data_IF_720707461558
#
_entry.id   IF_720707461558
#
_cell.length_a   1.000
_cell.length_b   1.000
_cell.length_c   1.000
_cell.angle_alpha   90.00
_cell.angle_beta   90.00
_cell.angle_gamma   90.00
#
_symmetry.space_group_name_H-M   'P 1'
#
loop_
_entity.id
_entity.type
_entity.pdbx_description
1 polymer ?
#
# COMPACT_ATOMS: atom_id res chain seq x y z
N UNK A 1 5.39 -8.77 -3.94
CA UNK A 1 4.14 -9.27 -3.72
C UNK A 1 3.95 -11.25 -3.89
N UNK A 2 3.96 -11.51 -5.48
CA UNK A 2 3.93 -12.93 -5.67
C UNK A 2 5.10 -13.59 -5.79
N UNK A 3 5.97 -13.47 -5.52
CA UNK A 3 7.63 -13.90 -5.40
C UNK A 3 7.96 -13.56 -6.35
N UNK A 4 7.51 -13.03 -7.50
CA UNK A 4 8.13 -12.41 -8.44
C UNK A 4 8.88 -10.81 -8.38
N UNK A 5 10.57 -11.04 -8.79
CA UNK A 5 11.15 -10.13 -8.61
C UNK A 5 11.10 -9.42 -9.59
N UNK A 6 11.04 -8.05 -9.28
CA UNK A 6 10.79 -6.92 -10.88
C UNK A 6 10.74 -5.51 -10.07
N UNK A 7 11.31 -4.54 -11.09
CA UNK A 7 11.45 -3.47 -10.89
C UNK A 7 11.14 -2.28 -11.82
N UNK A 8 10.88 -1.12 -11.50
CA UNK A 8 10.63 -0.05 -12.50
C UNK A 8 12.16 0.15 -13.22
N UNK A 9 12.05 0.37 -14.71
CA UNK A 9 13.38 1.38 -15.28
C UNK A 9 13.63 2.15 -16.20
N UNK A 10 13.74 3.04 -16.50
CA UNK A 10 13.92 3.75 -18.31
C UNK A 10 13.37 3.42 -18.92
N UNK A 11 12.91 3.61 -19.99
CA UNK A 11 12.65 3.32 -21.37
C UNK A 11 13.28 2.56 -22.36
N UNK A 12 14.65 3.08 -22.23
CA UNK A 12 15.84 3.11 -22.51
C UNK A 12 16.41 1.13 -22.22
N UNK A 13 16.51 1.27 -21.36
CA UNK A 13 16.80 -0.19 -20.11
C UNK A 13 15.78 -0.94 -20.18
N UNK A 14 14.95 -0.94 -20.77
CA UNK A 14 13.54 -1.70 -21.12
C UNK A 14 13.87 -2.19 -22.48
N UNK A 15 14.27 -1.26 -23.69
CA UNK A 15 14.52 -1.46 -24.88
C UNK A 15 15.75 -2.66 -24.88
N UNK A 16 16.94 -2.52 -24.06
CA UNK A 16 17.82 -2.78 -24.14
C UNK A 16 17.71 -4.10 -23.56
N UNK A 17 17.19 -4.39 -22.55
CA UNK A 17 16.42 -6.05 -22.33
C UNK A 17 15.53 -6.78 -23.22
N UNK A 18 14.68 -6.03 -23.79
CA UNK A 18 13.69 -6.18 -24.91
C UNK A 18 15.25 -7.01 -26.33
N UNK A 19 16.04 -6.50 -26.48
CA UNK A 19 17.60 -6.45 -27.82
C UNK A 19 18.03 -8.00 -26.70
N UNK A 20 17.88 -8.69 -25.78
CA UNK A 20 18.87 -9.32 -25.02
C UNK A 20 19.83 -8.96 -24.08
N UNK A 21 20.10 -7.41 -23.76
CA UNK A 21 21.38 -7.21 -23.24
C UNK A 21 21.16 -7.10 -21.44
N UNK A 22 21.15 -7.73 -20.96
CA UNK A 22 21.89 -7.96 -19.49
C UNK A 22 21.61 -6.56 -18.44
N UNK A 23 20.71 -6.75 -17.67
CA UNK A 23 20.46 -5.54 -16.39
C UNK A 23 21.70 -5.23 -15.90
N UNK A 24 22.97 -4.11 -16.13
CA UNK A 24 24.12 -4.10 -15.18
C UNK A 24 23.71 -3.38 -13.87
N UNK A 25 24.24 -4.31 -13.11
CA UNK A 25 23.53 -3.32 -11.61
C UNK A 25 24.51 -3.57 -10.62
N UNK A 26 24.83 -3.07 -9.36
CA UNK A 26 25.61 -3.66 -8.25
C UNK A 26 25.11 -4.16 -7.64
N UNK A 27 25.81 -5.42 -7.11
CA UNK A 27 24.97 -6.10 -6.12
C UNK A 27 24.63 -5.35 -4.98
N UNK A 28 23.30 -5.44 -4.77
CA UNK A 28 22.25 -4.53 -3.56
C UNK A 28 22.44 -5.18 -2.36
N UNK A 29 22.45 -4.17 -1.71
CA UNK A 29 22.48 -5.05 -0.24
C UNK A 29 20.81 -5.29 -0.02
N UNK A 30 20.36 -6.28 0.69
CA UNK A 30 18.93 -6.56 1.58
C UNK A 30 18.97 -6.57 2.79
N UNK A 31 17.68 -5.91 2.49
CA UNK A 31 17.10 -5.16 3.99
C UNK A 31 15.87 -5.87 4.36
N UNK A 32 16.28 -7.31 5.33
CA UNK A 32 15.21 -7.50 5.89
C UNK A 32 13.72 -7.16 6.81
N UNK A 33 12.89 -7.17 6.10
CA UNK A 33 11.66 -6.38 7.22
C UNK A 33 10.50 -7.68 7.77
N UNK A 34 10.83 -7.98 8.76
CA UNK A 34 10.19 -9.03 9.67
C UNK A 34 8.33 -8.48 9.87
N UNK A 35 7.93 -9.95 9.76
CA UNK A 35 6.67 -9.10 9.93
C UNK A 35 5.77 -10.12 11.31
N UNK A 36 5.48 -10.18 12.02
CA UNK A 36 5.05 -10.96 13.14
C UNK A 36 3.83 -10.68 13.47
N UNK A 37 2.92 -11.73 14.16
CA UNK A 37 1.43 -11.41 14.58
C UNK A 37 0.61 -11.39 13.25
N UNK A 38 -0.92 -10.52 14.01
CA UNK A 38 -1.38 -10.56 13.00
C UNK A 38 -2.43 -8.81 12.48
N UNK A 39 -2.21 -8.29 11.51
CA UNK A 39 -3.42 -7.27 11.59
C UNK A 39 -4.81 -7.51 12.67
N UNK A 40 -4.58 -6.50 13.51
CA UNK A 40 -6.25 -6.24 14.01
C UNK A 40 -7.72 -6.20 13.08
N UNK A 41 -8.82 -6.19 13.60
CA UNK A 41 -9.78 -5.85 12.76
C UNK A 41 -9.86 -4.15 12.61
N UNK A 42 -10.55 -4.62 10.98
CA UNK A 42 -10.54 -2.84 11.38
C UNK A 42 -9.19 -2.44 10.62
N UNK A 43 -8.12 -2.72 10.91
CA UNK A 43 -7.17 -2.35 10.00
C UNK A 43 -6.43 -2.85 8.27
N UNK A 44 -6.63 -1.96 7.48
CA UNK A 44 -5.81 -2.32 6.53
C UNK A 44 -4.63 -2.78 6.12
N UNK A 45 -4.58 -3.01 5.07
CA UNK A 45 -2.98 -3.09 3.89
C UNK A 45 -3.03 -1.79 4.10
N UNK A 46 -3.10 -1.04 3.52
CA UNK A 46 -3.35 0.47 3.50
C UNK A 46 -2.28 1.18 4.50
N UNK A 47 -2.88 0.65 5.86
CA UNK A 47 -2.41 1.17 7.10
C UNK A 47 -0.60 -0.02 7.27
N UNK A 48 -0.52 -1.12 7.20
CA UNK A 48 -0.01 -0.98 7.04
C UNK A 48 1.21 -0.86 6.24
N UNK A 49 0.94 -0.90 4.99
CA UNK A 49 2.22 -0.39 3.92
C UNK A 49 2.83 1.23 4.51
N UNK A 50 2.01 1.57 5.00
CA UNK A 50 1.80 3.40 5.55
C UNK A 50 3.12 3.45 6.89
N UNK A 51 2.78 2.41 7.49
CA UNK A 51 3.77 1.91 8.62
C UNK A 51 5.09 1.60 7.96
N UNK A 52 4.67 0.68 7.11
CA UNK A 52 6.41 -0.35 6.38
C UNK A 52 7.31 1.84 6.31
N UNK A 53 6.49 1.88 5.16
CA UNK A 53 7.19 3.11 4.58
C UNK A 53 7.17 3.98 4.99
N UNK A 54 6.68 4.32 6.32
CA UNK A 54 7.56 5.28 7.16
C UNK A 54 9.01 4.87 8.05
N UNK A 55 8.71 3.56 8.28
CA UNK A 55 10.40 2.55 8.83
C UNK A 55 11.27 2.60 7.80
N UNK A 56 10.75 2.27 6.86
CA UNK A 56 12.05 2.14 5.70
C UNK A 56 12.86 3.44 5.29
N UNK A 57 11.39 4.53 5.12
CA UNK A 57 12.40 5.58 4.87
C UNK A 57 13.16 6.24 5.71
N UNK A 58 12.75 5.39 7.38
CA UNK A 58 13.75 6.25 8.41
C UNK A 58 15.11 5.84 8.41
N UNK A 59 14.88 4.00 8.29
CA UNK A 59 16.34 3.74 8.11
C UNK A 59 17.26 3.67 6.88
N UNK A 60 16.40 4.08 5.71
CA UNK A 60 17.51 4.35 4.53
C UNK A 60 17.51 3.07 4.19
N UNK A 61 16.59 3.22 2.80
CA UNK A 61 16.83 2.11 1.42
C UNK A 61 17.07 2.41 -0.03
N UNK A 62 17.62 3.08 -0.27
CA UNK A 62 17.59 3.74 -1.46
C UNK A 62 18.69 2.88 -1.90
N UNK A 63 18.69 2.59 -3.23
CA UNK A 63 19.13 1.75 -3.84
C UNK A 63 19.48 0.29 -3.23
N UNK A 64 18.53 -0.22 -2.45
CA UNK A 64 18.76 -1.55 -1.76
C UNK A 64 17.54 -2.15 -2.08
N UNK A 65 17.69 -3.76 -1.84
CA UNK A 65 16.49 -4.54 -2.09
C UNK A 65 15.91 -4.78 -0.32
N UNK A 66 14.50 -4.51 -0.48
CA UNK A 66 14.03 -5.06 0.88
C UNK A 66 12.84 -6.66 0.89
N UNK A 67 13.83 -7.27 1.61
CA UNK A 67 12.98 -8.62 1.61
C UNK A 67 11.94 -8.29 2.85
N UNK A 68 10.74 -8.83 2.47
CA UNK A 68 9.73 -9.44 3.64
C UNK A 68 9.68 -10.45 4.01
N UNK A 69 10.01 -11.20 5.24
CA UNK A 69 9.51 -12.38 5.78
C UNK A 69 9.14 -12.56 7.52
N UNK A 70 9.35 -13.24 7.67
CA UNK A 70 8.73 -14.00 9.21
C UNK A 70 7.32 -14.43 8.88
N UNK A 71 6.94 -14.85 10.19
CA UNK A 71 5.63 -15.67 9.91
C UNK A 71 4.27 -15.19 10.06
N UNK A 72 4.28 -13.77 10.29
CA UNK A 72 3.15 -12.93 9.84
C UNK A 72 2.90 -13.10 8.20
N UNK A 73 3.45 -13.32 7.35
CA UNK A 73 3.45 -13.73 5.80
C UNK A 73 2.54 -14.43 5.75
N UNK A 74 2.26 -15.26 6.79
CA UNK A 74 1.33 -17.17 6.40
C UNK A 74 -0.43 -16.42 6.67
N UNK A 75 -0.47 -15.30 7.41
CA UNK A 75 -1.45 -14.57 7.68
C UNK A 75 -2.04 -13.41 7.06
N UNK A 76 -0.88 -13.28 5.86
CA UNK A 76 -1.26 -11.46 4.72
C UNK A 76 -1.32 -12.64 3.64
N UNK A 77 -3.11 -11.98 3.12
CA UNK A 77 -3.38 -11.98 2.02
C UNK A 77 -2.72 -11.31 0.35
N UNK A 78 -1.69 -12.05 -0.70
CA UNK A 78 -1.29 -11.80 -1.27
C UNK A 78 -2.14 -10.33 -1.90
N UNK A 79 -3.42 -9.72 -1.86
CA UNK A 79 -3.43 -8.54 -2.54
C UNK A 79 -2.75 -7.53 -1.44
N UNK A 80 -2.29 -7.84 -0.33
CA UNK A 80 -1.34 -7.22 0.81
C UNK A 80 -0.59 -6.86 0.27
N UNK A 81 0.01 -8.33 0.03
CA UNK A 81 1.64 -8.55 -0.18
C UNK A 81 1.86 -7.43 -1.23
N UNK A 82 0.90 -7.54 -2.30
CA UNK A 82 1.39 -6.90 -3.47
C UNK A 82 0.65 -4.73 -3.39
N UNK A 83 0.04 -4.88 -2.65
CA UNK A 83 -0.26 -3.34 -1.91
C UNK A 83 1.09 -2.85 -1.03
N UNK A 84 1.65 -3.51 -0.53
CA UNK A 84 3.21 -3.56 0.15
C UNK A 84 4.47 -3.28 -0.99
N UNK A 85 4.61 -4.32 -1.58
CA UNK A 85 5.68 -4.56 -2.51
C UNK A 85 5.24 -3.17 -3.68
N UNK A 86 4.25 -3.07 -4.50
CA UNK A 86 3.85 -1.29 -5.09
C UNK A 86 4.32 0.16 -4.34
N UNK A 87 4.15 0.06 -3.43
CA UNK A 87 5.07 1.47 -2.30
C UNK A 87 6.53 1.29 -2.53
N UNK A 88 7.02 0.38 -3.08
CA UNK A 88 8.71 0.01 -2.79
C UNK A 88 8.87 1.62 -2.92
N UNK A 89 8.99 2.29 -4.61
CA UNK A 89 9.35 3.73 -4.66
C UNK A 89 9.06 4.83 -3.49
N UNK A 90 8.37 4.20 -2.97
CA UNK A 90 7.56 5.23 -1.73
C UNK A 90 8.30 4.89 -0.47
N UNK A 91 9.11 4.30 -0.26
CA UNK A 91 10.11 3.66 0.58
C UNK A 91 10.97 3.48 0.32
N UNK A 92 11.70 4.05 -1.07
CA UNK A 92 12.95 3.68 -1.23
C UNK A 92 13.73 2.85 -2.08
N UNK A 93 13.25 1.65 -1.90
CA UNK A 93 13.51 0.46 -2.19
C UNK A 93 13.57 0.34 -3.71
N UNK A 94 14.84 -0.36 -4.29
CA UNK A 94 14.86 -1.05 -5.90
C UNK A 94 13.35 -1.64 -5.78
N UNK A 95 13.44 -2.76 -5.19
CA UNK A 95 12.01 -3.68 -4.90
C UNK A 95 11.82 -4.08 -3.41
N UNK A 96 10.52 -4.39 -3.34
CA UNK A 96 9.79 -5.03 -2.06
C UNK A 96 8.84 -6.51 -2.59
N UNK A 97 10.25 -7.16 -2.05
CA UNK A 97 10.35 -8.56 -2.27
C UNK A 97 9.46 -9.86 -1.37
N UNK A 98 8.48 -10.89 -1.76
CA UNK A 98 7.45 -11.67 -0.79
C UNK A 98 8.17 -13.03 -1.46
N UNK A 99 8.94 -13.72 -1.04
CA UNK A 99 9.26 -15.04 -1.50
C UNK A 99 7.82 -16.05 -1.63
N UNK A 100 8.36 -17.14 -2.88
CA UNK A 100 7.18 -18.21 -2.70
C UNK A 100 6.28 -18.57 -1.65
N UNK A 101 5.18 -19.16 -1.10
CA UNK A 101 4.97 -19.81 -0.54
C UNK A 101 3.56 -20.34 -1.10
N UNK A 102 3.01 -20.77 0.17
CA UNK A 102 0.98 -21.35 0.31
C UNK A 102 0.24 -20.44 -0.25
N UNK A 103 0.44 -19.03 0.18
CA UNK A 103 -0.65 -17.91 -0.32
C UNK A 103 -0.53 -17.47 -1.77
N UNK A 104 0.69 -17.63 -2.13
CA UNK A 104 1.13 -17.36 -3.39
C UNK A 104 0.19 -18.24 -4.53
N UNK A 105 0.41 -20.22 -3.98
CA UNK A 105 0.29 -20.60 -4.33
C UNK A 105 -1.50 -20.77 -4.48
N UNK A 106 -2.09 -20.33 -3.56
CA UNK A 106 -3.74 -19.85 -3.40
C UNK A 106 -3.84 -18.82 -4.37
N UNK A 107 -3.17 -18.11 -4.44
CA UNK A 107 -3.86 -16.74 -5.69
C UNK A 107 -3.70 -17.25 -7.11
N UNK A 108 -2.80 -18.42 -7.25
CA UNK A 108 -2.51 -18.48 -8.46
C UNK A 108 -3.46 -19.27 -9.09
N UNK A 109 -4.32 -20.81 -7.67
CA UNK A 109 -5.49 -21.03 -8.17
C UNK A 109 -6.79 -20.31 -7.97
N UNK A 110 -6.70 -19.00 -7.51
CA UNK A 110 -7.82 -18.69 -7.62
C UNK A 110 -8.16 -17.53 -8.64
N UNK A 111 -6.85 -17.28 -9.54
CA UNK A 111 -6.42 -16.14 -10.35
C UNK A 111 -6.82 -17.59 -11.52
N UNK A 112 -7.47 -18.70 -11.62
CA UNK A 112 -7.55 -19.71 -12.68
C UNK A 112 -6.30 -20.40 -13.66
N UNK A 113 -5.12 -20.19 -12.76
CA UNK A 113 -4.34 -20.96 -13.10
C UNK A 113 -4.40 -22.42 -12.66
N UNK A 114 -3.61 -23.41 -14.39
CA UNK A 114 -4.38 -24.83 -13.87
C UNK A 114 -3.40 -25.79 -12.86
N UNK A 115 -4.03 -26.69 -12.84
CA UNK A 115 -3.21 -27.33 -11.75
C UNK A 115 -1.62 -27.74 -11.97
N UNK A 116 -1.28 -28.36 -13.38
CA UNK A 116 -0.41 -28.57 -13.65
C UNK A 116 0.51 -27.62 -13.18
N UNK A 117 0.48 -26.03 -13.94
CA UNK A 117 1.64 -24.86 -13.60
C UNK A 117 1.58 -24.76 -12.25
N UNK A 118 0.61 -24.71 -11.15
CA UNK A 118 0.78 -24.52 -9.53
C UNK A 118 1.60 -25.42 -9.17
N UNK A 119 1.31 -26.89 -9.52
CA UNK A 119 2.41 -28.15 -9.20
C UNK A 119 3.98 -28.11 -9.90
N UNK A 120 3.88 -27.81 -10.89
CA UNK A 120 5.70 -27.19 -11.52
C UNK A 120 5.81 -26.02 -10.89
N UNK A 121 5.40 -24.79 -10.30
CA UNK A 121 6.01 -23.76 -9.57
C UNK A 121 5.98 -24.31 -8.20
N UNK A 122 5.75 -24.99 -7.38
CA UNK A 122 5.76 -25.53 -6.55
C UNK A 122 7.36 -26.30 -6.20
N UNK A 123 6.94 -27.27 -7.12
CA UNK A 123 8.24 -28.16 -7.29
C UNK A 123 9.30 -27.56 -7.34
N UNK A 124 9.36 -26.61 -8.23
CA UNK A 124 10.66 -25.35 -9.16
C UNK A 124 10.98 -24.48 -7.90
N UNK A 125 10.02 -23.97 -7.31
CA UNK A 125 10.14 -23.06 -6.30
C UNK A 125 11.44 -24.35 -4.62
N UNK A 126 10.37 -25.02 -4.54
CA UNK A 126 11.29 -25.59 -3.90
C UNK A 126 12.52 -26.47 -4.23
N UNK A 127 12.79 -27.23 -5.27
CA UNK A 127 13.81 -27.53 -5.48
C UNK A 127 15.10 -26.93 -5.79
N UNK A 128 14.63 -25.32 -6.14
CA UNK A 128 15.97 -24.28 -6.06
C UNK A 128 16.08 -23.84 -4.52
N UNK A 129 15.26 -23.83 -3.94
CA UNK A 129 15.54 -22.86 -2.46
C UNK A 129 15.07 -21.63 -2.62
N UNK A 130 14.35 -21.22 -3.24
CA UNK A 130 13.94 -20.56 -3.40
C UNK A 130 11.87 -20.04 -2.72
N UNK A 131 10.96 -21.47 -1.95
CA UNK A 131 10.06 -21.85 -1.24
C UNK A 131 10.64 -20.80 0.02
N UNK A 132 9.59 -20.29 1.01
CA UNK A 132 9.52 -20.07 1.78
C UNK A 132 9.20 -20.86 3.34
N UNK A 133 9.65 -21.38 4.12
CA UNK A 133 9.00 -22.08 5.22
C UNK A 133 8.71 -21.40 6.46
N UNK A 134 7.82 -21.84 7.31
CA UNK A 134 7.47 -20.97 8.71
C UNK A 134 8.51 -21.62 10.09
N UNK A 135 8.87 -20.06 9.98
CA UNK A 135 10.47 -19.72 10.95
C UNK A 135 11.84 -19.64 10.22
N UNK A 136 11.56 -19.70 8.58
CA UNK A 136 12.93 -18.84 8.02
C UNK A 136 13.45 -17.63 8.79
N UNK A 137 14.56 -17.89 9.02
CA UNK A 137 15.14 -16.70 9.17
C UNK A 137 16.85 -15.82 8.14
N UNK A 138 16.48 -15.68 7.10
CA UNK A 138 17.55 -15.44 6.78
C UNK A 138 18.82 -13.94 6.73
N UNK A 139 19.61 -14.26 6.60
CA UNK A 139 20.50 -13.64 6.41
C UNK A 139 20.80 -12.20 5.68
N UNK A 140 20.39 -11.31 6.24
CA UNK A 140 20.31 -9.83 5.94
C UNK A 140 21.31 -9.06 6.12
N UNK A 141 21.37 -7.77 5.09
CA UNK A 141 22.76 -7.19 5.55
C UNK A 141 22.17 -6.12 6.53
N UNK A 142 21.10 -5.68 7.07
CA UNK A 142 20.83 -5.43 7.87
C UNK A 142 18.66 -5.64 8.07
N UNK A 143 18.65 -5.46 9.45
CA UNK A 143 16.89 -5.87 9.53
C UNK A 143 16.03 -4.71 9.82
N UNK A 144 15.04 -4.84 10.10
CA UNK A 144 14.09 -4.28 10.89
C UNK A 144 12.73 -5.26 11.10
N UNK A 145 12.10 -4.87 12.27
CA UNK A 145 10.39 -5.78 12.44
C UNK A 145 9.49 -4.81 12.94
N UNK A 146 8.16 -5.63 12.39
CA UNK A 146 6.81 -4.97 13.23
C UNK A 146 5.99 -5.98 13.31
N UNK A 147 5.54 -6.11 14.28
CA UNK A 147 4.56 -6.61 15.09
C UNK A 147 2.91 -6.11 14.49
N UNK A 148 2.34 -6.93 13.42
CA UNK A 148 1.09 -6.43 12.63
C UNK A 148 0.30 -5.82 13.45
N UNK A 149 -0.07 -6.13 14.90
CA UNK A 149 -1.00 -6.39 15.66
C UNK A 149 -0.76 -4.77 16.40
N UNK A 150 0.50 -3.85 16.58
CA UNK A 150 0.40 -2.99 17.23
C UNK A 150 -0.15 -1.67 15.77
N UNK A 151 -0.03 -1.99 14.68
CA UNK A 151 -0.52 -0.92 13.30
C UNK A 151 -1.85 -0.86 13.84
N UNK A 152 -1.87 0.67 13.56
CA UNK A 152 -3.49 1.54 13.85
C UNK A 152 -3.85 2.26 12.47
N UNK A 153 -4.83 2.30 12.35
CA UNK A 153 -5.39 3.25 11.14
C UNK A 153 -4.73 4.57 11.04
N UNK A 154 -4.24 4.66 9.79
CA UNK A 154 -3.78 5.49 9.20
C UNK A 154 -4.02 6.57 8.16
N UNK A 155 -3.16 7.61 7.83
CA UNK A 155 -3.17 8.38 6.50
C UNK A 155 -1.76 9.08 6.44
N UNK A 156 -1.35 9.38 5.62
CA UNK A 156 0.10 9.89 4.42
C UNK A 156 -0.41 11.41 4.11
N UNK A 157 -0.25 12.16 4.58
CA UNK A 157 0.19 13.95 3.77
C UNK A 157 0.44 14.45 5.08
N UNK A 158 0.20 16.06 5.04
CA UNK A 158 -0.42 16.48 3.91
C UNK A 158 0.41 16.37 1.97
N UNK A 159 1.25 16.10 2.15
CA UNK A 159 2.70 16.55 1.45
C UNK A 159 3.38 15.51 0.84
N UNK A 160 3.48 14.60 1.15
CA UNK A 160 4.43 13.59 1.13
C UNK A 160 4.20 11.98 1.72
N UNK A 161 3.77 10.59 0.78
CA UNK A 161 3.52 9.50 1.34
C UNK A 161 3.98 8.89 2.67
N UNK A 162 5.58 9.27 2.91
CA UNK A 162 6.39 8.81 4.18
C UNK A 162 5.42 9.82 5.71
N UNK A 163 4.89 10.67 4.99
CA UNK A 163 4.40 11.90 6.54
C UNK A 163 3.11 10.82 6.88
N UNK A 164 3.39 9.88 7.65
CA UNK A 164 2.11 8.98 8.14
C UNK A 164 1.74 9.96 9.64
N UNK A 165 0.67 9.60 9.48
CA UNK A 165 -0.51 10.64 11.03
C UNK A 165 -1.58 8.96 11.06
N UNK A 166 -1.11 8.79 12.54
CA UNK A 166 -2.12 7.76 12.72
C UNK A 166 -3.56 8.95 13.07
N UNK A 167 -4.92 8.23 12.42
CA UNK A 167 -5.99 8.59 11.91
C UNK A 167 -6.64 9.47 13.52
N UNK A 168 -6.55 9.72 14.65
CA UNK A 168 -7.25 9.54 15.55
C UNK A 168 -6.10 11.33 15.64
N UNK A 169 -4.86 11.56 15.36
CA UNK A 169 -4.22 12.57 15.20
C UNK A 169 -4.64 13.53 14.00
N UNK A 170 -5.01 13.16 13.01
CA UNK A 170 -5.25 13.99 11.90
C UNK A 170 -5.79 15.18 11.94
N UNK A 171 -6.79 15.99 12.80
CA UNK A 171 -7.72 17.19 13.12
C UNK A 171 -5.86 17.89 13.65
N UNK A 172 -5.09 17.11 14.32
CA UNK A 172 -4.04 17.80 14.97
C UNK A 172 -2.72 17.96 14.33
N UNK A 173 -2.41 16.77 13.54
CA UNK A 173 -1.63 17.13 12.48
C UNK A 173 -2.25 18.31 11.10
N UNK A 174 -3.32 18.50 11.18
CA UNK A 174 -3.95 19.25 10.01
C UNK A 174 -3.44 20.66 10.27
N UNK A 175 -3.70 21.00 11.67
CA UNK A 175 -3.68 22.44 12.13
C UNK A 175 -2.24 22.94 12.67
N UNK A 176 -1.64 21.93 12.42
CA UNK A 176 0.08 22.22 12.82
C UNK A 176 0.93 22.24 11.34
N UNK A 177 0.31 21.39 10.33
CA UNK A 177 0.75 21.66 8.68
C UNK A 177 0.30 23.16 8.42
N UNK A 178 -1.08 23.51 8.63
CA UNK A 178 -1.50 24.84 7.77
C UNK A 178 -0.56 25.81 8.73
N UNK A 179 -0.64 25.89 10.27
CA UNK A 179 0.29 26.80 11.09
C UNK A 179 1.42 27.34 9.99
N UNK A 180 2.11 26.07 9.64
CA UNK A 180 3.31 25.94 9.31
C UNK A 180 3.64 26.68 7.60
N UNK A 181 2.35 26.30 6.78
CA UNK A 181 2.29 26.63 5.60
C UNK A 181 1.94 28.24 5.42
N UNK A 182 1.27 28.69 6.58
CA UNK A 182 0.72 30.50 6.62
C UNK A 182 1.90 31.01 6.83
N UNK A 183 2.91 31.17 7.40
CA UNK A 183 4.07 31.47 8.00
C UNK A 183 3.56 32.16 9.66
N UNK A 184 2.74 31.65 10.56
CA UNK A 184 1.94 31.85 11.31
C UNK A 184 1.38 33.15 11.06
N UNK A 185 0.98 33.50 10.07
CA UNK A 185 -0.34 34.32 9.51
C UNK A 185 -1.54 33.18 10.04
N UNK A 186 -2.56 33.90 11.25
CA UNK A 186 -3.24 33.40 11.53
C UNK A 186 -4.34 34.02 10.48
N UNK A 187 -4.61 32.78 9.62
CA UNK A 187 -6.06 32.81 8.26
C UNK A 187 -6.96 33.12 9.11
N UNK A 188 -8.04 34.35 8.69
CA UNK A 188 -9.41 34.08 9.30
C UNK A 188 -9.87 33.02 8.98
N UNK A 189 -10.16 31.79 10.09
CA UNK A 189 -11.08 31.05 9.05
C UNK A 189 -12.35 31.16 9.19
N UNK A 190 -12.65 32.17 8.14
CA UNK A 190 -13.91 32.17 8.39
C UNK A 190 -13.91 31.49 6.79
N UNK A 191 -15.07 30.66 6.99
CA UNK A 191 -15.23 29.84 6.13
C UNK A 191 -16.06 30.73 4.65
N UNK A 192 -15.96 29.99 3.39
CA UNK A 192 -15.83 30.93 2.30
C UNK A 192 -18.03 30.26 1.85
N UNK A 193 -18.41 31.48 1.65
CA UNK A 193 -19.52 30.55 1.05
C UNK A 193 -19.87 30.55 -0.04
N UNK A 194 -20.48 30.06 -1.12
CA UNK A 194 -20.75 29.74 -2.62
C UNK A 194 -21.84 29.27 -2.59
N UNK A 195 -22.03 29.15 -4.06
CA UNK A 195 -23.50 28.69 -4.85
C UNK A 195 -23.26 27.63 -5.44
N UNK A 196 -23.84 25.89 -5.10
CA UNK A 196 -24.00 24.86 -6.01
C UNK A 196 -25.78 24.43 -6.16
N UNK A 197 -26.02 24.64 -7.56
CA UNK A 197 -27.37 23.82 -7.74
C UNK A 197 -28.12 24.81 -6.90
N UNK A 198 -28.15 26.10 -7.18
CA UNK A 198 -29.19 27.51 -6.55
C UNK A 198 -29.23 27.08 -5.09
N UNK A 199 -28.62 26.43 -4.31
CA UNK A 199 -28.12 25.84 -2.84
C UNK A 199 -26.95 27.08 -2.33
N UNK A 200 -27.33 27.63 -1.43
CA UNK A 200 -25.98 28.33 -0.50
C UNK A 200 -24.58 27.36 0.54
N UNK A 201 -23.52 27.26 0.19
CA UNK A 201 -22.93 26.43 0.63
C UNK A 201 -21.74 27.14 1.90
N UNK A 202 -21.15 26.71 2.59
CA UNK A 202 -20.07 27.16 3.36
C UNK A 202 -19.04 25.93 3.20
N UNK A 203 -17.70 26.28 3.04
CA UNK A 203 -16.61 26.01 3.02
C UNK A 203 -15.22 26.08 3.55
N UNK A 204 -14.90 25.50 4.94
CA UNK A 204 -13.77 25.68 5.61
C UNK A 204 -12.77 25.09 5.49
N UNK A 205 -11.83 25.63 6.13
CA UNK A 205 -10.27 24.98 6.03
C UNK A 205 -10.40 23.39 6.67
N UNK A 206 -9.95 22.04 5.72
CA UNK A 206 -9.94 20.79 6.17
C UNK A 206 -11.19 20.51 5.28
N UNK A 207 -12.35 21.20 4.79
CA UNK A 207 -13.22 20.24 3.76
C UNK A 207 -12.78 19.37 2.84
N UNK A 208 -13.12 18.69 2.94
CA UNK A 208 -12.86 17.58 1.63
C UNK A 208 -13.78 18.18 0.25
N UNK A 209 -12.66 17.90 -0.68
CA UNK A 209 -13.39 18.43 -2.52
C UNK A 209 -12.99 17.91 -2.77
N UNK A 210 -12.41 16.75 -3.12
CA UNK A 210 -12.10 15.96 -3.18
C UNK A 210 -11.83 14.31 -2.69
N UNK A 211 -12.65 13.17 -3.07
CA UNK A 211 -12.72 12.22 -2.36
C UNK A 211 -12.85 11.11 -3.77
N UNK A 212 -11.43 10.37 -4.13
CA UNK A 212 -11.01 9.39 -4.98
C UNK A 212 -10.96 7.89 -4.55
N UNK A 213 -11.21 7.13 -4.64
CA UNK A 213 -11.05 5.60 -4.60
C UNK A 213 -10.26 5.12 -5.89
N UNK A 214 -8.59 5.10 -5.93
CA UNK A 214 -8.21 5.05 -7.03
C UNK A 214 -6.52 4.71 -6.74
N UNK A 215 -5.77 4.89 -8.15
CA UNK A 215 -4.50 3.45 -7.96
C UNK A 215 -4.31 1.81 -7.99
N UNK A 216 -3.68 1.27 -8.63
CA UNK A 216 -3.67 0.16 -8.43
C UNK A 216 -3.36 -0.34 -7.15
N UNK A 217 -2.87 0.21 -6.28
CA UNK A 217 -2.19 -0.11 -5.06
C UNK A 217 -3.48 -0.40 -4.40
N UNK A 218 -4.82 -0.06 -4.30
CA UNK A 218 -6.02 -0.31 -2.83
C UNK A 218 -7.14 -1.07 -4.10
N UNK A 219 -6.84 0.03 -5.25
CA UNK A 219 -8.22 -0.98 -6.39
C UNK A 219 -8.15 -2.25 -6.77
N UNK A 220 -6.28 -2.91 -6.87
CA UNK A 220 -6.46 -4.32 -6.43
C UNK A 220 -6.37 -5.52 -5.89
N UNK A 221 -7.02 -4.79 -4.99
CA UNK A 221 -7.56 -5.49 -3.49
C UNK A 221 -8.88 -5.70 -3.16
N UNK A 222 -9.01 -6.46 -3.45
CA UNK A 222 -10.90 -6.75 -3.78
C UNK A 222 -11.78 -6.52 -1.53
N UNK A 223 -10.37 -7.06 -0.93
CA UNK A 223 -11.04 -6.72 0.58
C UNK A 223 -11.13 -5.29 0.50
N UNK A 224 -10.39 -4.53 0.34
CA UNK A 224 -10.61 -3.05 0.79
C UNK A 224 -11.59 -2.63 -0.19
N UNK A 225 -11.89 -2.87 -1.10
CA UNK A 225 -12.25 -2.54 -2.19
C UNK A 225 -14.29 -2.92 -1.50
N UNK A 226 -14.29 -4.32 -1.19
CA UNK A 226 -15.65 -4.88 -0.88
C UNK A 226 -15.79 -4.22 0.61
N UNK A 227 -14.81 -3.82 1.69
CA UNK A 227 -14.66 -2.94 2.32
C UNK A 227 -15.74 -1.83 2.69
N UNK A 228 -15.03 -0.73 1.71
CA UNK A 228 -15.56 0.69 0.92
C UNK A 228 -17.07 0.53 0.97
N UNK A 229 -17.44 -0.62 -0.40
CA UNK A 229 -18.28 -0.72 -0.47
C UNK A 229 -19.38 -1.34 0.48
N UNK A 230 -19.35 -1.98 1.60
CA UNK A 230 -20.07 -2.24 2.87
C UNK A 230 -20.21 -1.53 3.60
N UNK A 231 -19.28 -0.61 3.70
CA UNK A 231 -19.41 0.74 4.63
C UNK A 231 -20.37 2.06 4.03
N UNK A 232 -20.28 2.09 2.87
CA UNK A 232 -21.14 2.48 1.80
C UNK A 232 -22.56 2.18 2.24
N UNK A 233 -23.10 1.17 1.95
CA UNK A 233 -24.10 0.02 1.85
C UNK A 233 -24.84 0.65 3.60
N UNK A 234 -23.96 0.52 4.93
CA UNK A 234 -24.62 1.04 6.00
C UNK A 234 -24.86 2.38 6.12
N UNK A 235 -23.46 3.19 5.22
CA UNK A 235 -23.87 4.74 5.36
C UNK A 235 -24.94 5.63 4.77
N UNK A 236 -25.00 4.81 3.61
CA UNK A 236 -26.90 5.21 2.96
C UNK A 236 -28.21 4.74 3.48
N UNK A 237 -28.06 3.20 4.21
CA UNK A 237 -29.12 2.57 5.19
C UNK A 237 -29.51 3.36 6.58
N UNK A 238 -28.33 3.99 6.98
CA UNK A 238 -28.31 5.70 8.29
C UNK A 238 -28.90 6.77 7.83
N UNK A 239 -28.93 7.32 6.31
CA UNK A 239 -29.90 8.34 5.74
C UNK A 239 -28.39 9.55 5.29
N UNK A 240 -27.14 8.91 5.47
CA UNK A 240 -25.84 9.47 5.58
C UNK A 240 -25.66 9.58 3.97
N UNK A 241 -25.10 10.91 3.40
CA UNK A 241 -24.94 11.41 1.89
C UNK A 241 -23.41 12.16 1.75
N UNK A 242 -22.57 11.94 1.09
CA UNK A 242 -21.25 13.05 1.00
C UNK A 242 -22.10 14.57 0.69
N UNK A 243 -21.63 15.13 0.69
CA UNK A 243 -21.53 17.01 1.04
C UNK A 243 -21.61 17.08 -0.45
N UNK A 244 -22.68 17.89 -1.22
CA UNK A 244 -22.64 18.07 -2.57
C UNK A 244 -21.21 18.92 -3.18
N UNK A 245 -20.23 19.34 -2.85
CA UNK A 245 -18.97 20.05 -3.27
C UNK A 245 -18.02 18.89 -3.30
N UNK A 246 -18.21 17.51 -2.83
CA UNK A 246 -17.17 16.74 -2.80
C UNK A 246 -17.26 15.47 -4.52
N UNK A 247 -16.17 16.34 -5.01
CA UNK A 247 -16.17 15.44 -6.21
C UNK A 247 -15.64 13.82 -5.85
N UNK A 248 -16.64 12.93 -5.53
CA UNK A 248 -16.37 11.62 -5.54
C UNK A 248 -16.05 10.77 -6.78
N UNK A 249 -15.23 10.14 -6.89
CA UNK A 249 -14.92 8.89 -8.08
C UNK A 249 -14.31 8.29 -7.36
N UNK A 250 -14.52 6.95 -8.39
CA UNK A 250 -14.04 5.46 -8.22
C UNK A 250 -13.42 4.69 -9.75
N UNK A 251 -12.12 4.51 -9.41
CA UNK A 251 -11.45 4.09 -11.27
C UNK A 251 -10.79 2.37 -10.59
N UNK A 252 -10.97 1.39 -10.72
CA UNK A 252 -10.92 -0.05 -10.61
C UNK A 252 -9.68 -0.45 -11.41
N UNK A 253 -9.25 -0.83 -10.80
CA UNK A 253 -7.86 -0.88 -11.53
C UNK A 253 -7.80 -2.46 -12.15
N UNK A 254 -9.06 -2.67 -12.32
CA UNK A 254 -9.56 -4.40 -12.83
C UNK A 254 -10.72 -4.26 -13.45
N UNK A 255 -11.20 -5.25 -13.99
CA UNK A 255 -12.51 -5.94 -14.45
C UNK A 255 -13.07 -6.33 -13.54
N UNK A 256 -12.13 -7.41 -13.09
CA UNK A 256 -12.43 -7.95 -11.96
C UNK A 256 -13.05 -7.14 -11.10
N UNK A 257 -12.74 -6.67 -9.92
CA UNK A 257 -13.23 -5.48 -9.16
C UNK A 257 -14.05 -4.35 -9.67
N UNK A 258 -15.01 -4.73 -10.77
CA UNK A 258 -16.09 -3.79 -10.81
C UNK A 258 -17.18 -4.88 -11.39
N UNK A 259 -17.31 -6.33 -11.49
CA UNK A 259 -17.93 -7.41 -11.40
C UNK A 259 -17.94 -8.19 -9.94
#
# INVERSE_FOLDING_TARGET
>A
GLGILGWGVGGIEAEAAMLGQPVSMLIPDVVGFKLTGKLREGITATDLVLTVTQMLRKHGVVGKFVEFYGDGLADLPLADRATIANMSPEFGATCGFFPVDDVTLGYMKLSGRSAEQIALVEAYAKAQGMWRNPGDEPVFTSSLAVDMSTVEASLAGPKRPQDRVALPNVPQAFKAATELDIGGHKAKTDGKTFTLDGQQHELRDGAVVIAAITSCTNTSNPSVMMAAGLLAKNAVKKGLRSKPWVKTSLAPGSKVVTD
#
